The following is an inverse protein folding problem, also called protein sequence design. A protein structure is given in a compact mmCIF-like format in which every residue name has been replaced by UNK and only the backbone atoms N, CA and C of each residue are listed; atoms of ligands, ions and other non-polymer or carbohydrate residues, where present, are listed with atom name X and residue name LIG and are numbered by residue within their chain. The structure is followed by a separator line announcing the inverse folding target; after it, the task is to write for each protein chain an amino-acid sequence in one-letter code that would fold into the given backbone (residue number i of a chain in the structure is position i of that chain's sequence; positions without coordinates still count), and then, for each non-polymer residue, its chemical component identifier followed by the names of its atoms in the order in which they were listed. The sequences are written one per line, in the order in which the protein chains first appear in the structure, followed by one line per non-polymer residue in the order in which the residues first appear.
data_IF_419527410231
#
_entry.id   IF_419527410231
#
_cell.length_a   1.000
_cell.length_b   1.000
_cell.length_c   1.000
_cell.angle_alpha   90.00
_cell.angle_beta   90.00
_cell.angle_gamma   90.00
#
_symmetry.space_group_name_H-M   'P 1'
#
loop_
_entity.id
_entity.type
_entity.pdbx_description
1 polymer ?
#
# COMPACT_ATOMS: atom_id res chain seq x y z
N UNK A 1 22.10 -14.25 -20.33
CA UNK A 1 22.19 -13.44 -19.06
C UNK A 1 20.74 -12.96 -18.71
N UNK A 2 20.30 -12.63 -17.38
CA UNK A 2 18.58 -12.54 -17.08
C UNK A 2 18.27 -11.27 -17.04
N UNK A 3 17.12 -10.73 -17.81
CA UNK A 3 16.75 -9.22 -17.93
C UNK A 3 16.20 -8.99 -16.77
N UNK A 4 16.09 -9.35 -15.45
CA UNK A 4 16.30 -9.53 -13.89
C UNK A 4 17.41 -8.58 -13.48
N UNK A 5 18.64 -8.15 -13.93
CA UNK A 5 19.73 -7.44 -13.92
C UNK A 5 19.69 -5.95 -14.24
N UNK A 6 18.99 -5.96 -15.98
CA UNK A 6 18.94 -5.26 -16.52
C UNK A 6 17.86 -4.26 -16.01
N UNK A 7 16.74 -4.83 -15.11
CA UNK A 7 15.81 -4.41 -14.95
C UNK A 7 15.77 -3.91 -13.39
N UNK A 8 16.98 -4.40 -12.82
CA UNK A 8 17.33 -3.84 -11.40
C UNK A 8 18.40 -2.71 -12.04
N UNK A 9 19.38 -2.52 -12.52
CA UNK A 9 19.72 -1.67 -12.72
C UNK A 9 19.49 -0.58 -13.38
N UNK A 10 18.21 -0.08 -14.00
CA UNK A 10 17.04 0.51 -14.58
C UNK A 10 16.55 0.85 -13.06
N UNK A 11 15.73 0.36 -12.82
CA UNK A 11 14.73 0.24 -11.55
C UNK A 11 15.36 1.44 -10.65
N UNK A 12 16.90 1.05 -10.35
CA UNK A 12 17.38 1.80 -9.12
C UNK A 12 18.82 2.64 -9.79
N UNK A 13 18.41 3.22 -11.20
CA UNK A 13 19.18 4.03 -11.88
C UNK A 13 20.78 4.08 -11.62
N UNK A 14 21.52 2.33 -11.77
CA UNK A 14 22.81 1.96 -11.30
C UNK A 14 23.67 2.00 -12.43
N UNK A 15 22.96 2.57 -13.57
CA UNK A 15 23.85 2.89 -14.77
C UNK A 15 24.67 3.98 -14.54
N UNK A 16 25.44 4.53 -15.27
CA UNK A 16 26.56 5.59 -15.21
C UNK A 16 26.70 5.96 -16.19
N UNK A 17 26.53 5.41 -17.68
CA UNK A 17 26.77 5.20 -19.00
C UNK A 17 25.81 4.54 -19.96
N UNK A 18 25.03 5.21 -21.03
CA UNK A 18 24.43 4.85 -22.29
C UNK A 18 24.46 5.22 -23.55
N UNK A 19 23.99 4.17 -24.44
CA UNK A 19 24.28 4.63 -25.59
C UNK A 19 22.41 4.74 -25.82
N UNK A 20 22.57 5.81 -27.31
CA UNK A 20 21.01 5.99 -27.66
C UNK A 20 20.73 5.71 -28.60
N UNK A 21 19.79 5.10 -29.57
CA UNK A 21 19.54 4.90 -30.85
C UNK A 21 18.24 5.39 -31.08
N UNK A 22 17.84 5.67 -32.83
CA UNK A 22 16.85 6.18 -32.79
C UNK A 22 16.04 7.07 -32.24
N UNK A 23 16.61 7.96 -31.55
CA UNK A 23 16.63 9.37 -30.80
C UNK A 23 16.74 10.48 -32.19
N UNK A 24 17.06 10.58 -33.50
CA UNK A 24 17.20 11.74 -34.06
C UNK A 24 18.38 12.64 -33.30
N UNK A 25 19.41 12.15 -32.72
CA UNK A 25 20.42 13.29 -31.91
C UNK A 25 20.15 13.37 -31.10
N UNK A 26 18.92 13.32 -30.34
CA UNK A 26 18.44 13.59 -28.59
C UNK A 26 18.79 13.00 -27.86
N UNK A 27 19.51 13.57 -26.82
CA UNK A 27 19.97 12.90 -25.83
C UNK A 27 18.69 12.86 -24.82
N UNK A 28 18.13 11.51 -24.26
CA UNK A 28 17.33 11.75 -23.89
C UNK A 28 17.49 11.70 -22.01
N UNK A 29 16.79 12.48 -21.26
CA UNK A 29 16.62 13.00 -20.18
C UNK A 29 15.99 12.25 -19.07
N UNK A 30 16.50 11.14 -18.44
CA UNK A 30 15.17 10.19 -17.44
C UNK A 30 14.91 11.04 -16.17
N UNK A 31 13.39 11.16 -16.06
CA UNK A 31 12.79 12.14 -15.37
C UNK A 31 12.56 11.39 -14.29
N UNK A 32 11.71 10.09 -14.63
CA UNK A 32 11.10 9.03 -14.14
C UNK A 32 11.60 7.83 -14.52
N UNK A 33 11.80 6.49 -14.02
CA UNK A 33 12.29 5.19 -14.17
C UNK A 33 10.77 4.32 -15.31
N UNK A 34 10.08 4.84 -14.38
CA UNK A 34 8.37 3.91 -14.14
C UNK A 34 8.17 3.28 -13.00
N UNK A 35 7.15 2.38 -12.52
CA UNK A 35 6.82 1.65 -11.79
C UNK A 35 7.20 0.04 -12.37
N UNK A 36 7.90 -0.26 -11.53
CA UNK A 36 7.48 -1.93 -12.24
C UNK A 36 6.72 -2.70 -12.12
N UNK A 37 5.71 -3.06 -13.33
CA UNK A 37 4.99 -3.84 -13.04
C UNK A 37 5.11 -5.37 -12.75
N UNK A 38 4.31 -5.89 -12.61
CA UNK A 38 4.40 -7.14 -12.22
C UNK A 38 3.00 -8.35 -12.60
N UNK A 39 2.39 -7.38 -14.01
CA UNK A 39 0.85 -8.32 -14.22
C UNK A 39 1.32 -8.57 -15.90
N UNK A 40 0.78 -8.85 -16.62
CA UNK A 40 0.71 -9.09 -18.08
C UNK A 40 1.11 -7.31 -18.96
N UNK A 41 1.93 -7.28 -19.43
CA UNK A 41 2.11 -6.05 -20.43
C UNK A 41 4.02 -5.89 -19.97
N UNK A 42 3.92 -4.51 -20.18
CA UNK A 42 5.40 -3.90 -20.28
C UNK A 42 5.96 -3.66 -19.06
N UNK A 43 7.54 -3.80 -18.61
CA UNK A 43 8.00 -4.33 -17.42
C UNK A 43 7.76 -3.13 -16.52
N UNK A 44 8.00 -1.73 -16.93
CA UNK A 44 7.51 -0.64 -16.14
C UNK A 44 6.95 0.69 -17.00
N UNK A 45 5.73 0.64 -16.45
CA UNK A 45 4.50 1.64 -16.20
C UNK A 45 5.13 3.14 -15.93
N UNK A 46 4.34 4.41 -16.59
CA UNK A 46 4.42 5.29 -15.94
C UNK A 46 5.37 6.25 -15.87
N UNK A 47 6.90 6.09 -17.06
CA UNK A 47 8.13 6.34 -16.97
C UNK A 47 7.85 7.55 -17.77
N UNK A 48 8.49 8.71 -17.19
CA UNK A 48 8.81 9.94 -17.66
C UNK A 48 10.34 10.60 -18.51
N UNK A 49 10.22 10.82 -19.60
CA UNK A 49 11.71 10.48 -20.31
C UNK A 49 11.18 11.99 -21.18
N UNK A 50 12.57 13.01 -20.89
CA UNK A 50 12.47 14.01 -21.89
C UNK A 50 13.33 14.22 -23.26
N UNK A 51 12.79 14.40 -23.80
CA UNK A 51 13.22 14.47 -25.44
C UNK A 51 13.36 15.85 -25.57
N UNK A 52 14.48 16.71 -25.78
CA UNK A 52 14.79 17.78 -25.75
C UNK A 52 13.96 18.47 -25.12
N UNK A 53 12.75 19.25 -25.43
CA UNK A 53 11.79 20.27 -24.46
C UNK A 53 10.36 19.30 -24.30
N UNK A 54 10.31 17.83 -25.21
CA UNK A 54 8.57 17.35 -24.86
C UNK A 54 9.16 16.58 -23.73
N UNK A 55 8.68 16.69 -23.28
CA UNK A 55 7.73 15.04 -21.78
C UNK A 55 7.39 14.44 -22.41
N UNK A 56 7.97 12.81 -22.65
CA UNK A 56 7.30 11.68 -23.09
C UNK A 56 6.68 10.96 -21.54
N UNK A 57 5.51 10.33 -21.29
CA UNK A 57 5.12 9.49 -20.15
C UNK A 57 4.39 8.22 -21.21
N UNK A 58 5.20 7.37 -20.78
CA UNK A 58 4.80 6.03 -21.45
C UNK A 58 5.64 4.67 -20.83
N UNK A 59 5.15 4.06 -21.04
CA UNK A 59 5.98 2.60 -20.62
C UNK A 59 7.18 2.04 -20.98
N UNK A 60 8.48 1.21 -20.52
CA UNK A 60 9.20 0.99 -20.45
C UNK A 60 9.63 -0.86 -20.68
N UNK A 61 10.68 -0.87 -22.03
CA UNK A 61 10.68 -2.83 -21.86
C UNK A 61 12.31 -2.65 -21.59
N UNK A 62 12.23 -4.01 -21.13
CA UNK A 62 13.40 -4.21 -20.91
C UNK A 62 13.72 -5.88 -21.64
N UNK A 63 14.78 -5.69 -22.36
CA UNK A 63 15.15 -7.13 -22.84
C UNK A 63 16.67 -7.30 -22.63
N UNK A 64 16.88 -8.45 -22.95
CA UNK A 64 18.66 -9.20 -23.55
C UNK A 64 19.05 -8.09 -24.74
N UNK A 65 18.18 -8.49 -25.81
CA UNK A 65 18.60 -7.58 -26.95
C UNK A 65 17.44 -7.33 -27.53
N UNK A 66 17.72 -5.96 -28.87
CA UNK A 66 16.26 -5.32 -28.93
C UNK A 66 15.66 -6.54 -29.83
N UNK A 67 16.39 -7.02 -30.84
CA UNK A 67 15.49 -8.40 -31.53
C UNK A 67 14.91 -9.20 -30.60
N UNK A 68 14.77 -9.27 -28.93
CA UNK A 68 14.20 -9.97 -28.42
C UNK A 68 12.30 -9.23 -28.34
N UNK A 69 12.41 -7.86 -29.10
CA UNK A 69 11.18 -7.71 -29.13
C UNK A 69 10.18 -8.51 -30.00
N UNK A 70 10.96 -8.92 -31.16
CA UNK A 70 10.24 -9.53 -32.16
C UNK A 70 10.09 -11.14 -31.76
N UNK A 71 10.85 -11.60 -30.91
CA UNK A 71 10.90 -13.09 -30.16
C UNK A 71 9.66 -13.50 -29.33
N UNK A 72 9.47 -12.17 -28.48
CA UNK A 72 8.52 -12.04 -27.80
C UNK A 72 6.86 -11.39 -28.52
N UNK A 73 6.92 -11.09 -29.69
CA UNK A 73 6.49 -10.73 -30.66
C UNK A 73 5.25 -9.68 -30.28
N UNK A 74 5.97 -8.70 -29.97
CA UNK A 74 5.37 -7.51 -29.06
C UNK A 74 5.17 -6.44 -30.09
N UNK A 75 5.29 -6.47 -31.74
CA UNK A 75 5.47 -5.83 -32.91
C UNK A 75 3.90 -5.91 -33.10
N UNK A 76 3.56 -7.08 -32.45
CA UNK A 76 1.85 -7.76 -32.96
C UNK A 76 0.85 -7.11 -31.60
N UNK A 77 1.14 -6.53 -31.01
CA UNK A 77 0.54 -6.34 -29.60
C UNK A 77 0.47 -5.35 -29.33
N UNK A 78 -0.58 -4.35 -29.76
CA UNK A 78 -1.46 -3.18 -29.42
C UNK A 78 -1.23 -2.85 -27.82
N UNK A 79 -1.09 -3.61 -26.69
CA UNK A 79 -0.42 -3.17 -25.57
C UNK A 79 0.69 -2.64 -25.23
N UNK A 80 1.36 -2.92 -26.74
CA UNK A 80 2.78 -2.29 -26.18
C UNK A 80 3.01 -0.86 -27.18
N UNK A 81 2.09 -0.56 -28.17
CA UNK A 81 2.27 0.73 -28.67
C UNK A 81 2.70 2.18 -27.40
N UNK A 82 2.01 1.73 -26.63
CA UNK A 82 2.82 3.11 -25.54
C UNK A 82 3.59 2.52 -24.81
N UNK A 83 4.84 1.61 -25.33
CA UNK A 83 6.28 1.98 -24.92
C UNK A 83 6.89 2.78 -25.10
N UNK A 84 7.86 3.82 -24.67
CA UNK A 84 8.17 4.86 -25.13
C UNK A 84 9.68 4.90 -25.39
N UNK A 85 10.12 3.75 -24.71
CA UNK A 85 11.63 3.36 -24.67
C UNK A 85 11.56 2.11 -24.75
N UNK A 86 12.58 1.32 -24.91
CA UNK A 86 13.27 0.01 -25.18
C UNK A 86 14.48 0.05 -24.43
N UNK A 87 15.11 -0.42 -23.14
CA UNK A 87 16.44 -0.84 -22.84
C UNK A 87 16.54 -1.97 -22.86
N UNK A 88 18.20 -2.04 -23.46
CA UNK A 88 18.38 -3.26 -24.10
C UNK A 88 19.98 -3.26 -23.20
N UNK A 89 20.61 -4.20 -23.34
CA UNK A 89 22.03 -4.47 -22.77
C UNK A 89 22.83 -4.45 -24.24
N UNK A 90 22.01 -4.75 -25.05
CA UNK A 90 22.87 -5.26 -26.39
C UNK A 90 21.55 -4.30 -27.90
N UNK A 91 21.94 -3.51 -28.54
CA UNK A 91 21.12 -3.12 -29.39
C UNK A 91 21.32 -3.55 -30.94
N UNK A 92 20.69 -4.42 -31.56
CA UNK A 92 21.28 -5.52 -32.29
C UNK A 92 20.64 -5.04 -33.96
N UNK A 93 19.34 -4.74 -33.73
CA UNK A 93 18.58 -4.13 -34.46
C UNK A 93 17.30 -3.43 -34.39
N UNK A 94 16.70 -2.07 -35.48
CA UNK A 94 15.72 -1.75 -34.94
C UNK A 94 14.71 -2.61 -34.97
N UNK A 95 13.53 -2.15 -33.54
CA UNK A 95 12.40 -2.88 -33.31
C UNK A 95 11.60 -1.39 -33.40
N UNK A 96 9.84 -2.20 -34.33
CA UNK A 96 8.76 -1.43 -34.52
C UNK A 96 7.66 -2.05 -33.46
N UNK A 97 6.97 -0.90 -32.96
CA UNK A 97 5.43 -1.08 -32.67
C UNK A 97 4.58 -1.77 -33.56
N UNK A 98 3.33 -2.35 -33.16
CA UNK A 98 2.31 -2.88 -33.93
C UNK A 98 1.83 -1.72 -35.09
N UNK A 99 1.77 -0.40 -34.35
CA UNK A 99 1.17 0.80 -35.24
C UNK A 99 3.02 1.44 -36.29
N UNK A 100 3.73 1.07 -36.27
CA UNK A 100 4.63 0.88 -37.12
C UNK A 100 6.05 2.18 -36.68
N UNK A 101 5.68 2.79 -35.64
CA UNK A 101 6.15 3.37 -34.57
C UNK A 101 7.83 2.95 -34.30
N UNK A 102 9.00 3.95 -34.84
CA UNK A 102 10.81 3.02 -34.40
C UNK A 102 10.84 3.34 -33.52
N UNK A 103 10.75 2.27 -32.06
CA UNK A 103 11.14 2.16 -30.79
C UNK A 103 12.80 3.28 -30.59
N UNK A 104 12.19 4.35 -29.77
CA UNK A 104 13.85 4.52 -28.91
C UNK A 104 14.70 3.69 -27.64
N UNK A 105 15.92 3.12 -28.45
CA UNK A 105 16.25 2.62 -27.46
C UNK A 105 17.82 3.17 -26.60
N UNK A 106 17.62 2.52 -25.51
CA UNK A 106 18.41 2.65 -24.25
C UNK A 106 19.45 1.42 -24.29
N UNK A 107 20.65 1.45 -24.93
CA UNK A 107 21.30 0.05 -24.72
C UNK A 107 22.42 0.79 -23.17
N UNK A 108 22.38 0.20 -22.54
CA UNK A 108 22.91 -0.09 -20.91
C UNK A 108 24.22 -0.87 -20.48
N UNK A 109 25.74 -0.26 -20.22
CA UNK A 109 26.65 -0.81 -20.32
C UNK A 109 26.64 -1.27 -18.87
N UNK A 110 26.25 -2.71 -18.38
CA UNK A 110 26.79 -3.08 -17.19
C UNK A 110 28.40 -2.99 -16.43
N UNK A 111 28.84 -2.82 -15.85
CA UNK A 111 30.00 -3.56 -15.71
C UNK A 111 30.65 -4.67 -15.05
N UNK A 112 31.38 -5.61 -15.76
CA UNK A 112 31.66 -7.21 -14.70
C UNK A 112 31.33 -6.90 -13.15
N UNK A 113 31.66 -6.09 -12.37
CA UNK A 113 31.52 -6.24 -10.85
C UNK A 113 30.43 -6.17 -10.70
N UNK A 114 29.62 -5.33 -11.17
CA UNK A 114 28.13 -5.22 -10.78
C UNK A 114 27.32 -6.65 -11.20
N UNK A 115 27.62 -7.03 -12.27
CA UNK A 115 27.36 -8.49 -12.66
C UNK A 115 27.13 -9.79 -11.66
N UNK A 116 28.63 -9.93 -11.09
CA UNK A 116 29.06 -11.00 -10.40
C UNK A 116 28.41 -10.14 -9.03
N UNK A 117 28.40 -9.49 -8.74
CA UNK A 117 27.71 -8.72 -6.91
C UNK A 117 26.16 -9.17 -7.17
N UNK A 118 25.66 -8.48 -8.36
CA UNK A 118 24.10 -9.44 -8.64
C UNK A 118 23.88 -11.00 -8.54
N UNK A 119 24.93 -11.63 -9.04
CA UNK A 119 24.72 -13.18 -8.75
C UNK A 119 25.07 -13.72 -7.47
N UNK A 120 26.03 -12.99 -6.90
CA UNK A 120 26.08 -13.36 -5.61
C UNK A 120 24.72 -12.84 -4.61
N UNK A 121 24.28 -11.73 -4.78
CA UNK A 121 23.16 -11.37 -4.11
C UNK A 121 21.59 -12.26 -4.25
N UNK A 122 21.62 -12.93 -6.21
CA UNK A 122 20.82 -13.79 -5.89
C UNK A 122 21.00 -15.39 -5.43
N UNK A 123 22.15 -15.88 -5.47
CA UNK A 123 22.26 -16.90 -4.73
C UNK A 123 22.41 -16.90 -2.91
N UNK A 124 22.51 -15.80 -2.62
CA UNK A 124 22.90 -15.71 -1.09
C UNK A 124 21.11 -16.44 -0.45
N UNK A 125 21.89 -16.93 0.11
CA UNK A 125 20.69 -17.61 1.40
C UNK A 125 20.16 -17.38 2.56
N UNK A 126 20.76 -16.45 3.21
CA UNK A 126 20.92 -15.57 4.06
C UNK A 126 19.53 -14.55 4.24
N UNK A 127 19.01 -13.92 5.61
CA UNK A 127 17.56 -13.15 5.73
C UNK A 127 17.79 -12.33 4.76
N UNK A 128 19.22 -11.26 4.66
CA UNK A 128 19.20 -10.45 3.83
C UNK A 128 20.46 -10.38 2.86
N UNK A 129 20.34 -10.60 1.78
CA UNK A 129 21.48 -10.80 0.96
C UNK A 129 22.56 -9.93 1.35
N UNK A 130 22.64 -8.29 1.69
CA UNK A 130 23.46 -7.92 1.74
C UNK A 130 24.16 -7.50 3.60
N UNK A 131 23.57 -8.58 3.93
CA UNK A 131 23.55 -8.67 5.96
C UNK A 131 25.22 -8.42 6.03
N UNK A 132 26.00 -9.01 5.41
CA UNK A 132 27.72 -9.06 5.34
C UNK A 132 28.48 -8.02 5.37
N UNK A 133 27.33 -7.05 4.61
CA UNK A 133 28.73 -6.11 4.14
C UNK A 133 28.24 -4.71 5.05
N UNK A 134 27.53 -4.81 6.06
CA UNK A 134 27.00 -3.89 6.81
C UNK A 134 27.86 -4.09 7.83
N UNK A 135 28.79 -4.23 8.01
CA UNK A 135 29.55 -4.26 8.94
C UNK A 135 30.80 -3.20 8.39
N UNK A 136 31.44 -3.11 6.84
CA UNK A 136 32.06 -2.71 6.19
C UNK A 136 31.74 -0.72 6.13
N UNK A 137 30.40 -0.77 6.98
CA UNK A 137 29.68 0.73 6.76
C UNK A 137 30.08 1.31 8.01
N UNK A 138 30.87 2.09 8.00
CA UNK A 138 31.13 2.95 9.48
C UNK A 138 30.16 3.56 10.28
N UNK A 139 30.14 3.40 11.46
CA UNK A 139 29.22 3.17 12.66
C UNK A 139 28.69 5.10 12.56
N UNK A 140 29.61 5.82 12.84
CA UNK A 140 29.29 7.36 12.14
C UNK A 140 28.07 7.17 10.75
N UNK A 141 28.70 7.05 9.76
CA UNK A 141 27.59 6.59 8.91
C UNK A 141 26.66 6.29 8.93
N UNK A 142 26.31 5.05 9.73
CA UNK A 142 25.18 4.26 9.73
C UNK A 142 24.14 5.05 10.78
N UNK A 143 25.10 6.06 12.08
CA UNK A 143 23.89 6.75 13.49
C UNK A 143 23.36 7.91 12.37
N UNK A 144 24.21 8.80 11.45
CA UNK A 144 23.57 9.65 10.91
C UNK A 144 22.64 9.69 9.60
N UNK A 145 23.17 8.61 8.82
CA UNK A 145 22.25 8.49 7.65
C UNK A 145 20.64 7.43 9.18
N UNK A 146 20.63 6.78 10.15
CA UNK A 146 19.38 6.35 10.84
C UNK A 146 18.62 8.04 11.57
N UNK A 147 19.42 8.82 11.49
CA UNK A 147 19.23 9.88 12.42
C UNK A 147 18.22 10.86 10.89
N UNK A 148 18.71 10.80 9.64
CA UNK A 148 17.97 11.02 8.89
C UNK A 148 16.80 10.63 8.07
N UNK A 149 17.01 9.44 8.40
CA UNK A 149 15.41 8.24 7.80
C UNK A 149 14.40 8.56 9.07
N UNK A 150 15.09 8.46 10.53
CA UNK A 150 13.98 9.06 11.33
C UNK A 150 13.33 10.50 10.97
N UNK A 151 13.90 11.44 10.94
CA UNK A 151 13.77 12.70 10.41
C UNK A 151 12.50 12.77 9.52
N UNK A 152 12.97 11.89 8.52
CA UNK A 152 12.05 12.20 7.40
C UNK A 152 10.84 11.22 7.50
N UNK A 153 11.22 10.02 8.50
CA UNK A 153 9.53 9.34 8.94
C UNK A 153 8.90 10.17 9.44
N UNK A 154 9.25 11.02 10.34
CA UNK A 154 8.84 11.88 11.38
C UNK A 154 7.84 12.76 10.68
N UNK A 155 9.05 13.46 9.27
CA UNK A 155 7.91 14.47 8.44
C UNK A 155 6.81 14.10 7.79
N UNK A 156 7.32 12.76 7.09
CA UNK A 156 6.19 12.23 6.54
C UNK A 156 5.09 11.94 7.51
N UNK A 157 5.02 11.92 8.87
CA UNK A 157 3.95 11.64 9.62
C UNK A 157 3.13 12.78 10.09
N UNK A 158 3.71 13.66 9.88
CA UNK A 158 3.18 15.29 10.40
C UNK A 158 3.04 15.44 9.07
N UNK A 159 3.27 15.82 7.99
CA UNK A 159 2.17 16.13 6.49
C UNK A 159 1.12 15.33 6.62
N UNK A 160 1.54 14.13 6.73
CA UNK A 160 -0.13 13.04 6.81
C UNK A 160 -1.35 13.63 7.58
N UNK A 161 -0.81 13.78 8.84
CA UNK A 161 -1.20 14.52 9.70
C UNK A 161 -1.98 15.97 9.65
N UNK A 162 -1.05 16.84 9.01
CA UNK A 162 -1.48 17.83 8.45
C UNK A 162 -2.81 18.03 7.50
N UNK A 163 -2.53 17.67 6.39
CA UNK A 163 -3.09 17.14 5.44
C UNK A 163 -4.33 16.74 6.13
N UNK A 164 -4.56 15.25 6.84
CA UNK A 164 -5.92 15.15 7.08
C UNK A 164 -6.29 16.50 7.76
N UNK A 165 -5.61 17.30 8.59
CA UNK A 165 -5.93 18.02 9.50
C UNK A 165 -6.83 19.21 8.82
N UNK A 166 -6.00 19.38 8.06
CA UNK A 166 -6.64 21.00 6.39
C UNK A 166 -8.01 20.41 6.29
N UNK A 167 -8.06 19.19 5.57
CA UNK A 167 -9.44 18.36 4.99
C UNK A 167 -10.33 18.32 5.90
N UNK A 168 -10.43 18.16 7.31
CA UNK A 168 -11.52 17.92 8.72
C UNK A 168 -11.59 19.84 8.99
N UNK A 169 -10.92 20.60 8.37
CA UNK A 169 -11.45 22.21 8.64
C UNK A 169 -11.01 22.48 9.99
N UNK A 170 -9.52 21.84 10.48
CA UNK A 170 -9.39 22.06 12.11
C UNK A 170 -9.77 21.46 12.70
N UNK A 171 -10.51 20.47 12.46
CA UNK A 171 -11.29 19.68 13.61
C UNK A 171 -10.40 18.55 14.34
N UNK A 172 -9.77 18.73 15.41
CA UNK A 172 -8.79 17.49 16.29
C UNK A 172 -9.58 16.60 16.45
N UNK A 173 -10.39 16.22 16.75
CA UNK A 173 -11.04 14.76 17.41
C UNK A 173 -11.29 14.18 15.88
N UNK A 174 -12.14 14.98 14.75
CA UNK A 174 -12.11 14.13 13.78
C UNK A 174 -10.77 13.87 13.02
N UNK A 175 -9.95 14.31 13.20
CA UNK A 175 -8.92 14.05 12.49
C UNK A 175 -8.29 13.07 13.42
N UNK A 176 -7.91 13.08 14.83
CA UNK A 176 -7.45 11.94 15.61
C UNK A 176 -8.32 10.26 15.25
N UNK A 177 -9.97 10.63 15.12
CA UNK A 177 -10.82 9.30 15.10
C UNK A 177 -10.16 8.76 13.51
N UNK A 178 -9.98 9.66 12.95
CA UNK A 178 -9.82 9.19 11.33
C UNK A 178 -8.03 8.11 11.56
N UNK A 179 -7.33 8.75 12.08
CA UNK A 179 -6.03 8.08 12.46
C UNK A 179 -6.03 7.23 13.35
N UNK A 180 -7.02 7.10 14.33
CA UNK A 180 -6.95 6.07 15.03
C UNK A 180 -7.24 4.40 14.46
N UNK A 181 -8.60 5.15 13.46
CA UNK A 181 -9.07 4.28 12.19
C UNK A 181 -8.17 3.58 11.68
N UNK A 182 -7.16 4.19 10.64
CA UNK A 182 -6.03 3.97 9.81
C UNK A 182 -5.33 3.00 10.59
N UNK A 183 -5.19 3.24 11.99
CA UNK A 183 -4.03 2.51 12.26
C UNK A 183 -4.49 0.89 12.70
N UNK A 184 -6.09 0.57 13.20
CA UNK A 184 -6.76 -0.33 13.03
C UNK A 184 -6.31 -1.39 12.11
N UNK A 185 -6.27 -0.81 10.86
CA UNK A 185 -5.98 -1.44 9.62
C UNK A 185 -4.62 -1.74 9.39
N UNK A 186 -3.94 -1.85 10.09
CA UNK A 186 -2.22 -1.82 10.06
C UNK A 186 -1.78 -1.53 8.28
N UNK A 187 -0.60 -2.37 8.25
CA UNK A 187 -0.38 -1.55 7.45
C UNK A 187 -1.17 -2.30 5.81
N UNK A 188 -1.79 -3.12 5.93
CA UNK A 188 -2.65 -3.61 4.54
C UNK A 188 -3.78 -3.40 4.40
N UNK A 189 -4.83 -2.96 5.27
CA UNK A 189 -5.54 -2.27 5.21
C UNK A 189 -6.06 -0.67 5.94
N UNK A 190 -5.25 -0.02 6.41
CA UNK A 190 -5.40 1.53 6.73
C UNK A 190 -5.52 2.22 5.73
N UNK A 191 -5.67 2.27 4.30
CA UNK A 191 -6.51 2.92 3.55
C UNK A 191 -8.26 2.66 3.94
N UNK A 192 -8.09 1.37 3.73
CA UNK A 192 -9.87 1.07 3.99
C UNK A 192 -10.28 1.63 5.12
N UNK A 193 -9.57 1.64 6.20
CA UNK A 193 -10.09 2.15 7.35
C UNK A 193 -10.22 3.44 7.18
N UNK A 194 -9.14 4.38 6.94
CA UNK A 194 -9.21 5.50 6.94
C UNK A 194 -10.50 6.19 5.45
N UNK A 195 -10.57 5.36 4.86
CA UNK A 195 -11.69 5.42 4.05
C UNK A 195 -13.50 5.30 4.87
N UNK A 196 -13.46 4.48 5.56
CA UNK A 196 -14.36 4.30 5.86
C UNK A 196 -14.42 5.21 7.59
N UNK A 197 -14.13 5.72 8.01
CA UNK A 197 -13.87 6.61 8.72
C UNK A 197 -14.42 8.19 8.27
N UNK A 198 -13.67 8.54 6.92
CA UNK A 198 -13.62 9.66 6.45
C UNK A 198 -15.28 9.58 5.63
N UNK A 199 -15.73 8.04 5.48
CA UNK A 199 -17.17 7.98 4.80
C UNK A 199 -18.36 8.12 6.15
N UNK A 200 -17.65 8.08 7.49
CA UNK A 200 -18.47 8.18 8.66
C UNK A 200 -17.80 9.10 9.71
N UNK A 201 -18.63 10.27 9.41
CA UNK A 201 -18.13 10.80 10.56
C UNK A 201 -17.97 10.96 11.68
N UNK A 202 -17.41 11.34 12.82
CA UNK A 202 -17.42 11.21 13.99
C UNK A 202 -18.79 11.48 15.26
N UNK A 203 -18.86 12.68 14.73
CA UNK A 203 -20.90 13.13 15.32
C UNK A 203 -21.88 12.01 14.82
N UNK A 204 -21.82 11.37 14.08
CA UNK A 204 -23.15 10.16 13.62
C UNK A 204 -22.66 9.04 14.41
N UNK A 205 -21.47 8.91 14.79
CA UNK A 205 -20.98 7.72 15.96
C UNK A 205 -21.63 8.20 17.46
N UNK A 206 -21.18 9.39 17.55
CA UNK A 206 -21.20 9.99 18.68
C UNK A 206 -22.73 10.00 19.20
N UNK A 207 -24.06 10.37 18.06
CA UNK A 207 -25.14 10.39 18.51
C UNK A 207 -25.59 8.47 18.67
N UNK A 208 -25.06 7.78 18.72
CA UNK A 208 -25.52 6.18 19.03
C UNK A 208 -24.09 5.65 19.58
N UNK A 209 -23.66 6.49 20.93
CA UNK A 209 -22.39 5.44 21.32
C UNK A 209 -22.38 4.90 22.67
N UNK A 210 -24.17 5.24 23.23
CA UNK A 210 -24.30 3.83 24.25
C UNK A 210 -25.48 3.14 23.67
N UNK A 211 -25.23 2.86 22.26
CA UNK A 211 -25.62 1.47 21.49
C UNK A 211 -24.49 0.73 20.90
N UNK A 212 -24.12 -0.32 21.11
CA UNK A 212 -23.12 -1.07 20.28
C UNK A 212 -23.49 -1.68 19.03
N UNK A 213 -25.13 -1.95 19.33
CA UNK A 213 -25.43 -3.20 18.27
C UNK A 213 -25.62 -1.78 16.91
N UNK A 214 -26.19 -0.67 17.15
CA UNK A 214 -25.93 0.45 16.18
C UNK A 214 -24.64 0.48 15.70
N UNK A 215 -23.62 1.16 16.42
CA UNK A 215 -22.41 1.68 15.98
C UNK A 215 -21.37 0.22 15.14
N UNK A 216 -21.53 -1.16 15.73
CA UNK A 216 -21.34 -2.17 14.75
C UNK A 216 -22.13 -2.50 13.09
N UNK A 217 -23.13 -1.81 13.77
CA UNK A 217 -24.23 -1.95 12.02
C UNK A 217 -23.78 -0.78 11.00
N UNK A 218 -23.27 0.61 11.87
CA UNK A 218 -23.10 1.72 11.26
C UNK A 218 -21.25 1.28 10.56
N UNK A 219 -20.70 0.83 11.15
CA UNK A 219 -19.27 0.68 10.73
C UNK A 219 -19.18 -0.60 10.05
N UNK A 220 -20.01 -1.72 10.28
CA UNK A 220 -19.84 -2.86 9.32
C UNK A 220 -20.47 -3.02 8.08
N UNK A 221 -21.61 -1.89 8.14
CA UNK A 221 -22.98 -1.90 7.00
C UNK A 221 -22.00 -0.69 6.13
N UNK A 222 -21.22 0.24 6.79
CA UNK A 222 -20.64 1.18 5.92
C UNK A 222 -19.51 1.02 5.20
N UNK A 223 -18.79 -0.46 5.99
CA UNK A 223 -17.64 -1.23 5.19
C UNK A 223 -18.53 -1.80 3.72
N UNK A 224 -19.33 -2.24 3.84
CA UNK A 224 -19.95 -2.79 2.81
C UNK A 224 -20.06 -4.29 3.00
N UNK A 225 -20.13 -4.77 4.71
CA UNK A 225 -20.04 -5.98 4.94
C UNK A 225 -21.48 -6.67 5.37
N UNK A 226 -22.73 -5.87 5.15
CA UNK A 226 -23.88 -6.05 5.31
C UNK A 226 -24.72 -6.22 3.98
N UNK A 227 -24.12 -5.99 2.69
CA UNK A 227 -24.65 -6.05 1.68
C UNK A 227 -25.81 -6.92 0.98
N UNK A 228 -25.16 -8.59 1.88
CA UNK A 228 -25.52 -9.90 1.50
C UNK A 228 -26.82 -10.44 2.33
N UNK A 229 -27.47 -11.20 2.05
CA UNK A 229 -28.50 -11.96 2.99
C UNK A 229 -27.44 -13.14 3.26
N UNK A 230 -27.31 -13.25 4.83
CA UNK A 230 -27.25 -14.38 5.45
C UNK A 230 -28.14 -14.69 6.75
N UNK A 231 -28.58 -15.98 6.74
CA UNK A 231 -29.19 -16.21 7.79
C UNK A 231 -28.56 -16.77 9.15
N UNK A 232 -28.40 -15.31 9.67
CA UNK A 232 -27.68 -15.25 11.01
C UNK A 232 -28.38 -14.29 11.43
N UNK A 233 -29.32 -14.50 12.79
CA UNK A 233 -29.80 -13.47 13.54
C UNK A 233 -29.12 -12.35 13.74
N UNK A 234 -27.64 -12.34 14.20
CA UNK A 234 -26.84 -11.67 14.85
C UNK A 234 -26.78 -10.47 13.08
N UNK A 235 -26.55 -11.07 12.26
CA UNK A 235 -26.41 -10.00 10.85
C UNK A 235 -27.38 -9.70 10.46
N UNK A 236 -28.83 -10.33 10.79
CA UNK A 236 -30.05 -9.62 10.23
C UNK A 236 -30.51 -8.46 11.61
N UNK A 237 -29.39 -8.49 12.61
CA UNK A 237 -30.54 -7.18 13.35
C UNK A 237 -29.08 -5.93 13.09
N UNK A 238 -28.23 -6.48 12.64
CA UNK A 238 -27.27 -5.85 12.07
C UNK A 238 -27.81 -4.57 10.62
N UNK A 239 -28.12 -5.37 10.08
CA UNK A 239 -28.31 -5.58 8.55
C UNK A 239 -29.78 -4.28 8.73
N UNK A 240 -30.46 -4.65 9.22
CA UNK A 240 -32.02 -4.06 10.23
C UNK A 240 -31.72 -2.56 10.18
N UNK A 241 -30.86 -2.40 11.31
CA UNK A 241 -30.10 -1.64 11.75
C UNK A 241 -29.37 -0.55 10.86
N UNK A 242 -28.79 -0.82 10.33
CA UNK A 242 -27.84 -0.05 9.14
C UNK A 242 -28.45 0.47 8.18
N UNK A 243 -29.44 -0.45 7.55
CA UNK A 243 -30.85 0.34 6.73
C UNK A 243 -31.66 1.63 7.22
N UNK A 244 -31.70 1.59 8.34
CA UNK A 244 -32.45 3.05 8.74
C UNK A 244 -31.56 3.70 8.98
N UNK A 245 -30.42 3.39 9.68
CA UNK A 245 -29.55 4.65 9.75
C UNK A 245 -28.84 5.47 8.37
N UNK A 246 -28.51 4.19 7.83
CA UNK A 246 -28.18 4.68 6.18
C UNK A 246 -29.15 5.48 5.38
N UNK A 247 -30.23 5.42 5.69
CA UNK A 247 -31.50 6.42 5.00
C UNK A 247 -31.19 7.87 5.86
N UNK A 248 -31.15 7.27 7.58
CA UNK A 248 -31.41 8.77 8.28
C UNK A 248 -30.33 9.83 7.77
N UNK A 249 -28.95 9.27 7.54
CA UNK A 249 -27.79 9.82 7.80
C UNK A 249 -27.43 10.48 5.91
N UNK A 250 -27.77 9.50 5.32
CA UNK A 250 -27.56 9.53 3.79
C UNK A 250 -26.57 9.20 3.57
N UNK A 251 -25.98 8.03 4.11
CA UNK A 251 -24.93 7.22 3.95
C UNK A 251 -24.66 6.66 2.71
N UNK A 252 -23.30 6.68 2.26
CA UNK A 252 -23.03 5.64 0.97
C UNK A 252 -21.73 4.70 1.29
N UNK A 253 -22.17 3.68 1.49
CA UNK A 253 -21.09 2.55 1.90
C UNK A 253 -20.28 2.20 1.18
N UNK A 254 -18.83 2.05 1.13
CA UNK A 254 -17.85 1.75 0.65
C UNK A 254 -18.38 0.02 -0.44
N UNK A 255 -17.56 -0.73 -1.19
CA UNK A 255 -17.21 -1.45 -1.68
C UNK A 255 -16.29 -2.26 -1.13
N UNK A 256 -16.74 -3.59 -0.73
CA UNK A 256 -16.32 -4.92 -0.06
C UNK A 256 -15.26 -5.12 -0.52
N UNK A 257 -14.88 -4.74 -1.89
CA UNK A 257 -13.63 -5.41 -2.75
C UNK A 257 -12.35 -4.67 -2.13
N UNK A 258 -12.53 -3.54 -1.18
CA UNK A 258 -11.78 -2.61 -0.62
C UNK A 258 -10.77 -3.49 0.19
N UNK A 259 -11.38 -4.35 0.81
CA UNK A 259 -10.69 -5.11 2.13
C UNK A 259 -10.01 -6.24 2.13
N UNK A 260 -8.68 -6.27 2.29
CA UNK A 260 -8.33 -7.62 1.84
C UNK A 260 -7.99 -8.41 2.77
N UNK A 261 -8.28 -9.77 2.34
CA UNK A 261 -8.18 -10.70 3.35
C UNK A 261 -6.58 -11.91 3.45
N UNK A 262 -6.08 -11.87 2.22
CA UNK A 262 -4.81 -12.57 1.94
C UNK A 262 -4.06 -12.38 2.95
N UNK A 263 -2.91 -13.38 3.52
CA UNK A 263 -1.99 -13.34 4.32
C UNK A 263 -2.26 -12.49 6.02
N UNK A 264 -3.64 -11.93 6.00
CA UNK A 264 -4.09 -11.56 7.19
C UNK A 264 -4.28 -12.88 8.07
N UNK A 265 -3.61 -12.99 9.56
CA UNK A 265 -4.19 -13.80 10.69
C UNK A 265 -5.83 -13.25 10.84
N UNK A 266 -6.38 -14.46 11.32
CA UNK A 266 -7.86 -14.07 11.60
C UNK A 266 -8.20 -12.93 12.52
N UNK A 267 -7.47 -12.62 13.59
CA UNK A 267 -7.83 -11.57 14.39
C UNK A 267 -7.84 -9.96 13.44
N UNK A 268 -6.77 -10.51 12.67
CA UNK A 268 -6.47 -9.25 12.03
C UNK A 268 -7.97 -8.81 10.87
N UNK A 269 -8.96 -9.46 10.74
CA UNK A 269 -9.46 -9.48 9.39
C UNK A 269 -9.97 -8.26 9.62
N UNK A 270 -10.37 -7.61 8.62
CA UNK A 270 -11.80 -6.16 8.89
C UNK A 270 -12.95 -6.47 9.69
N UNK A 271 -13.71 -7.37 9.41
CA UNK A 271 -14.74 -7.98 10.23
C UNK A 271 -14.59 -7.57 12.05
N UNK A 272 -13.50 -8.79 12.35
CA UNK A 272 -12.90 -8.43 13.57
C UNK A 272 -12.51 -6.82 14.31
N UNK A 273 -11.59 -6.61 13.57
CA UNK A 273 -10.87 -5.25 13.61
C UNK A 273 -11.69 -3.94 13.86
N UNK A 274 -13.30 -3.88 12.84
CA UNK A 274 -14.08 -3.09 12.88
C UNK A 274 -15.12 -2.85 14.23
N UNK A 275 -15.28 -4.84 14.78
CA UNK A 275 -16.09 -4.50 15.47
C UNK A 275 -15.43 -4.38 17.15
N UNK A 276 -13.77 -4.40 17.01
CA UNK A 276 -13.01 -3.88 18.08
C UNK A 276 -13.45 -2.38 17.84
N UNK A 277 -12.75 -1.58 17.07
CA UNK A 277 -12.79 -0.20 16.45
C UNK A 277 -14.62 0.50 16.98
N UNK A 278 -15.49 -0.28 16.96
CA UNK A 278 -17.00 -0.23 17.15
C UNK A 278 -16.78 -0.17 19.06
N UNK A 279 -16.14 -1.08 19.82
CA UNK A 279 -16.23 -1.22 20.94
C UNK A 279 -15.44 -0.17 21.55
N UNK A 280 -14.25 0.35 20.88
CA UNK A 280 -13.44 1.31 21.42
C UNK A 280 -14.24 2.55 21.29
N UNK A 281 -15.09 2.70 20.50
CA UNK A 281 -16.17 4.21 20.59
C UNK A 281 -17.55 4.12 21.53
N UNK A 282 -17.94 3.11 21.82
CA UNK A 282 -18.50 2.78 22.81
C UNK A 282 -18.20 2.96 24.12
N UNK A 283 -16.89 2.75 24.70
CA UNK A 283 -16.45 2.60 25.96
C UNK A 283 -15.76 4.21 26.15
N UNK A 284 -15.08 4.58 25.03
CA UNK A 284 -14.33 5.88 25.01
C UNK A 284 -15.15 7.33 24.80
N UNK A 285 -15.39 7.92 26.60
CA UNK A 285 -15.99 9.01 26.28
C UNK A 285 -14.64 10.19 26.03
N UNK A 286 -14.63 10.84 25.03
CA UNK A 286 -13.44 12.06 24.65
C UNK A 286 -11.80 11.71 24.43
N UNK A 287 -12.03 10.67 23.88
CA UNK A 287 -10.61 9.74 23.91
C UNK A 287 -9.14 10.53 23.27
N UNK A 288 -9.70 11.77 22.56
CA UNK A 288 -8.99 12.80 22.08
C UNK A 288 -8.09 13.65 23.30
N UNK A 289 -9.29 14.05 23.72
CA UNK A 289 -8.57 14.71 25.15
C UNK A 289 -7.19 13.85 26.27
N UNK A 290 -8.47 12.69 26.76
CA UNK A 290 -7.83 11.42 27.66
C UNK A 290 -5.99 11.55 26.77
N UNK A 291 -6.06 11.20 25.54
CA UNK A 291 -4.77 10.97 25.08
C UNK A 291 -4.14 11.71 25.28
N UNK A 292 -4.06 13.07 24.90
CA UNK A 292 -3.25 14.50 25.03
C UNK A 292 -3.18 14.34 26.77
N UNK A 293 -3.81 14.04 27.68
CA UNK A 293 -3.33 14.18 29.13
C UNK A 293 -2.66 13.18 29.80
N UNK A 294 -2.33 12.11 29.09
CA UNK A 294 -1.70 10.81 29.48
C UNK A 294 -0.46 10.90 29.19
N UNK A 295 0.48 10.86 29.97
CA UNK A 295 1.93 10.85 30.23
C UNK A 295 2.31 9.35 30.00
N UNK A 296 1.98 8.48 30.70
CA UNK A 296 1.95 7.15 30.72
C UNK A 296 1.97 5.92 29.60
N UNK A 297 2.73 5.45 29.04
CA UNK A 297 2.42 4.50 27.58
C UNK A 297 1.55 3.45 28.43
N UNK A 298 1.62 2.61 29.47
CA UNK A 298 0.54 1.83 30.18
C UNK A 298 -0.96 2.09 30.04
N UNK A 299 -0.96 3.36 30.11
CA UNK A 299 -2.21 3.97 30.51
C UNK A 299 -3.20 4.04 28.89
N UNK A 300 -2.15 4.68 27.91
CA UNK A 300 -2.47 4.57 26.65
C UNK A 300 -3.58 3.03 26.18
N UNK A 301 -1.88 2.15 26.36
CA UNK A 301 -2.36 0.98 26.27
C UNK A 301 -3.71 0.18 27.03
N UNK A 302 -3.88 0.30 27.88
CA UNK A 302 -5.44 0.52 28.74
C UNK A 302 -6.48 0.90 27.79
N UNK A 303 -6.26 1.96 27.34
CA UNK A 303 -7.46 2.66 26.53
C UNK A 303 -7.74 2.17 25.63
N UNK A 304 -6.70 1.00 24.60
CA UNK A 304 -7.34 0.58 23.54
C UNK A 304 -7.21 -0.68 23.94
N UNK A 305 -7.24 -1.40 25.05
CA UNK A 305 -7.33 -2.81 25.40
C UNK A 305 -8.93 -3.24 24.87
N UNK A 306 -9.39 -3.47 23.71
CA UNK A 306 -11.03 -3.42 23.11
C UNK A 306 -11.09 -5.15 22.82
N UNK A 307 -12.35 -5.72 23.03
CA UNK A 307 -12.63 -6.74 22.53
C UNK A 307 -13.71 -6.42 21.46
N UNK A 308 -14.14 -7.46 20.44
CA UNK A 308 -15.01 -7.01 20.10
C UNK A 308 -16.11 -8.09 20.53
N UNK A 309 -17.29 -7.91 20.15
CA UNK A 309 -18.97 -8.05 20.63
C UNK A 309 -18.75 -10.13 20.88
N UNK A 310 -19.33 -10.87 21.67
CA UNK A 310 -19.36 -12.30 21.90
C UNK A 310 -19.73 -13.06 20.70
N UNK A 311 -20.26 -12.55 19.63
CA UNK A 311 -20.21 -12.65 17.93
C UNK A 311 -18.93 -13.53 17.53
N UNK A 312 -18.15 -12.55 17.87
CA UNK A 312 -17.03 -12.49 16.92
C UNK A 312 -15.91 -13.34 18.28
N UNK A 313 -16.20 -13.77 19.00
CA UNK A 313 -15.12 -14.52 20.06
C UNK A 313 -15.15 -15.90 19.69
N UNK A 314 -16.15 -16.14 18.46
CA UNK A 314 -16.37 -17.89 17.79
C UNK A 314 -16.41 -17.53 16.41
N UNK A 315 -16.46 -16.36 15.34
CA UNK A 315 -16.74 -16.05 14.15
C UNK A 315 -15.34 -15.36 14.00
N UNK A 316 -14.41 -15.47 12.78
CA UNK A 316 -13.08 -14.34 11.97
C UNK A 316 -14.23 -13.82 11.00
N UNK A 317 -15.41 -14.41 10.31
CA UNK A 317 -15.95 -13.90 9.60
C UNK A 317 -17.64 -14.16 9.74
N UNK A 318 -18.98 -13.64 9.24
CA UNK A 318 -19.96 -14.39 9.24
C UNK A 318 -20.13 -15.30 9.33
N UNK A 319 -20.27 -15.99 8.36
CA UNK A 319 -20.33 -17.60 8.15
C UNK A 319 -19.11 -18.30 8.63
N UNK A 320 -17.88 -18.27 8.90
CA UNK A 320 -17.42 -19.36 9.48
C UNK A 320 -16.69 -19.13 10.57
N UNK A 321 -17.03 -19.95 10.96
CA UNK A 321 -16.15 -20.75 12.94
C UNK A 321 -14.83 -20.55 12.80
N UNK A 322 -14.42 -20.28 14.15
CA UNK A 322 -12.93 -20.54 14.71
C UNK A 322 -13.17 -21.26 15.09
N UNK A 323 -12.11 -22.45 14.54
CA UNK A 323 -11.70 -23.72 15.73
C UNK A 323 -10.72 -22.95 16.55
N UNK A 324 -11.22 -23.92 17.68
CA UNK A 324 -11.21 -23.50 19.46
C UNK A 324 -10.03 -22.72 20.02
N UNK A 325 -10.54 -22.26 20.77
CA UNK A 325 -9.15 -21.73 22.22
C UNK A 325 -7.90 -20.66 22.35
N UNK A 326 -8.00 -19.66 20.71
CA UNK A 326 -7.52 -18.68 20.63
C UNK A 326 -8.02 -17.46 21.35
N UNK A 327 -8.09 -17.35 23.06
CA UNK A 327 -8.12 -16.21 23.21
C UNK A 327 -7.63 -14.97 22.36
N UNK A 328 -8.20 -13.75 21.56
CA UNK A 328 -8.11 -12.85 20.91
C UNK A 328 -8.00 -11.46 21.96
N UNK A 329 -6.31 -12.12 22.07
CA UNK A 329 -5.43 -10.79 22.50
C UNK A 329 -5.13 -10.17 21.29
N UNK A 330 -6.05 -9.60 20.87
CA UNK A 330 -5.91 -8.56 20.14
C UNK A 330 -5.46 -7.58 21.14
N UNK A 331 -4.55 -7.17 22.11
CA UNK A 331 -3.82 -6.03 22.72
C UNK A 331 -3.18 -5.42 20.56
N UNK A 332 -2.98 -4.27 21.18
CA UNK A 332 -2.30 -3.59 20.10
C UNK A 332 -0.78 -3.44 20.30
N UNK A 333 -0.06 -4.46 19.99
CA UNK A 333 1.06 -5.22 19.78
C UNK A 333 1.78 -4.79 18.83
N UNK A 334 2.60 -3.16 19.03
CA UNK A 334 3.47 -3.39 18.33
C UNK A 334 3.99 -4.28 17.72
N UNK A 335 3.84 -4.75 16.70
CA UNK A 335 4.19 -5.99 15.59
C UNK A 335 6.40 -5.87 16.09
N UNK A 336 6.83 -6.48 16.82
CA UNK A 336 8.42 -7.01 16.68
C UNK A 336 8.52 -6.60 14.78
N UNK A 337 9.39 -5.87 15.10
CA UNK A 337 10.45 -5.77 13.58
C UNK A 337 11.30 -6.54 13.92
#
# INVERSE_FOLDING_TARGET
MREDLLSFVWKHRLFVDFVCFNMDGQSPEIKAVGKQNINAGPDFIEAKIKFDETMWVGNVEIHSKSSDWDVHKHYLDKAYNNVILQVVEKHDKDVFTEDGRVLPVIELKISEPMRIKFEEFQQAKGWISCEKEIKSVSDFKLKMWLGNVLIERLNKKADQIEALLNANKNNYEETFYQLVARSFGFKVNAEPFEWLAKSLPLNVLAKHQNNLLQLEALLLGQAGFLAETIDIEYFNKLKKEYEFLKQKFTLKSLEKHLWKFLRLRPSNFPYIRITQFAMLIYQSKSLFSKIIEIEGVEEIKNLFDVRASSFWDKHYTFEKLQQSNLRLWARLRSTRY
#
